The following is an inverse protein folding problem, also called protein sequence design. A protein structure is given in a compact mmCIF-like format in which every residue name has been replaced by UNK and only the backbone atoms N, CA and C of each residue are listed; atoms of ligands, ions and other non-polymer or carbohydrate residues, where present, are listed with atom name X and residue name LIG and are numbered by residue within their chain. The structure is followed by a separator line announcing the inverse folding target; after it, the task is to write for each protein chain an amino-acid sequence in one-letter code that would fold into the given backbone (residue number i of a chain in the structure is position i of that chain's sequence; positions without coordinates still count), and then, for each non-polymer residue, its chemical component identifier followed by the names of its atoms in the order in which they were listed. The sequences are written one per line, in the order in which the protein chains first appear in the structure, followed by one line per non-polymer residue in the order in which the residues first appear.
data_IF_846870151566
#
_entry.id   IF_846870151566
#
_cell.length_a   1.000
_cell.length_b   1.000
_cell.length_c   1.000
_cell.angle_alpha   90.00
_cell.angle_beta   90.00
_cell.angle_gamma   90.00
#
_symmetry.space_group_name_H-M   'P 1'
#
loop_
_entity.id
_entity.type
_entity.pdbx_description
1 polymer ?
#
# COMPACT_ATOMS: atom_id res chain seq x y z
N UNK A 1 -27.62 12.86 -20.82
CA UNK A 1 -26.58 13.30 -20.13
C UNK A 1 -25.37 12.29 -20.24
N UNK A 2 -24.51 12.64 -20.66
CA UNK A 2 -22.72 11.78 -20.86
C UNK A 2 -22.63 11.18 -19.89
N UNK A 3 -23.08 10.01 -19.40
CA UNK A 3 -22.66 9.20 -18.22
C UNK A 3 -21.10 9.18 -18.33
N UNK A 4 -20.33 9.67 -17.36
CA UNK A 4 -18.95 9.49 -17.39
C UNK A 4 -18.47 8.22 -17.43
N UNK A 5 -17.69 7.02 -18.01
CA UNK A 5 -17.71 5.70 -17.93
C UNK A 5 -17.09 5.73 -16.07
N UNK A 6 -16.97 4.41 -15.73
CA UNK A 6 -16.90 3.82 -14.71
C UNK A 6 -16.13 3.08 -14.42
N UNK A 7 -15.19 2.62 -13.77
CA UNK A 7 -13.91 1.40 -13.88
C UNK A 7 -14.12 1.21 -12.24
N UNK A 8 -14.44 -0.30 -11.80
CA UNK A 8 -14.26 -0.75 -10.32
C UNK A 8 -13.05 -1.58 -10.38
N UNK A 9 -11.80 -1.00 -9.17
CA UNK A 9 -10.98 -1.60 -9.22
C UNK A 9 -11.25 -2.46 -7.95
N UNK A 10 -11.45 -3.92 -7.73
CA UNK A 10 -11.53 -4.71 -6.31
C UNK A 10 -10.39 -5.24 -5.87
N UNK A 11 -9.55 -4.56 -4.68
CA UNK A 11 -8.76 -5.04 -4.05
C UNK A 11 -8.57 -4.88 -2.58
N UNK A 12 -8.33 -6.17 -2.04
CA UNK A 12 -8.78 -6.32 -0.20
C UNK A 12 -6.69 -6.70 -0.41
N UNK A 13 -6.87 -7.26 1.09
CA UNK A 13 -5.12 -7.76 1.60
C UNK A 13 -4.80 -6.58 2.26
N UNK A 14 -3.20 -6.73 2.58
CA UNK A 14 -2.67 -5.64 3.64
C UNK A 14 -2.24 -4.59 2.84
N UNK A 15 -1.98 -3.67 3.33
CA UNK A 15 -0.72 -2.39 2.95
C UNK A 15 -0.17 -2.70 1.97
N UNK A 16 1.03 -3.73 1.85
CA UNK A 16 1.90 -3.44 0.89
C UNK A 16 1.36 -4.04 -0.48
N UNK A 17 0.37 -4.97 0.11
CA UNK A 17 -0.37 -5.92 -1.19
C UNK A 17 -1.27 -5.08 -1.93
N UNK A 18 -1.77 -3.86 -1.22
CA UNK A 18 -2.46 -2.91 -2.13
C UNK A 18 -1.56 -1.76 -2.64
N UNK A 19 -0.28 -1.61 -2.12
CA UNK A 19 0.79 -0.75 -2.82
C UNK A 19 1.70 -1.60 -3.66
N UNK A 20 1.93 -2.71 -3.77
CA UNK A 20 2.12 -3.19 -4.86
C UNK A 20 1.49 -3.26 -6.31
N UNK A 21 0.16 -3.19 -6.05
CA UNK A 21 -0.86 -3.35 -7.00
C UNK A 21 -0.74 -1.73 -7.84
N UNK A 22 -0.66 -0.50 -7.09
CA UNK A 22 -0.30 0.51 -7.34
C UNK A 22 0.21 0.92 -9.00
N UNK A 23 1.43 0.28 -9.53
CA UNK A 23 1.60 0.07 -11.07
C UNK A 23 0.48 0.02 -11.93
N UNK A 24 -0.17 -1.69 -11.54
CA UNK A 24 -2.04 -1.64 -12.12
C UNK A 24 -2.19 -0.78 -12.61
N UNK A 25 -2.65 -0.27 -11.25
CA UNK A 25 -3.77 1.46 -10.75
C UNK A 25 -3.33 2.06 -11.94
N UNK A 26 -2.05 2.37 -12.08
CA UNK A 26 -1.57 3.60 -12.40
C UNK A 26 -1.92 3.16 -14.47
N UNK A 27 -1.09 1.94 -14.87
CA UNK A 27 -2.23 1.40 -16.24
C UNK A 27 -3.25 1.89 -16.28
N UNK A 28 -4.56 1.83 -15.43
CA UNK A 28 -5.88 2.01 -15.65
C UNK A 28 -6.14 3.64 -15.59
N UNK A 29 -5.66 4.17 -14.71
CA UNK A 29 -5.61 5.89 -14.48
C UNK A 29 -5.21 6.50 -16.02
N UNK A 30 -3.75 6.26 -16.19
CA UNK A 30 -3.31 6.66 -17.68
C UNK A 30 -4.45 6.26 -18.81
N UNK A 31 -4.50 5.11 -18.98
CA UNK A 31 -5.37 4.56 -20.07
C UNK A 31 -6.59 4.99 -20.34
N UNK A 32 -7.31 5.02 -19.35
CA UNK A 32 -8.58 5.46 -19.46
C UNK A 32 -8.78 7.12 -18.32
N UNK A 33 -8.16 7.92 -18.56
CA UNK A 33 -8.00 9.18 -18.13
C UNK A 33 -9.32 9.93 -17.59
N UNK A 34 -10.36 9.40 -19.22
CA UNK A 34 -11.59 10.30 -18.68
C UNK A 34 -12.86 9.31 -17.94
N UNK A 35 -12.45 8.21 -17.64
CA UNK A 35 -13.05 7.47 -16.83
C UNK A 35 -13.12 7.96 -14.95
N UNK A 36 -14.01 7.17 -14.40
CA UNK A 36 -14.18 7.55 -13.25
C UNK A 36 -13.72 5.81 -12.52
N UNK A 37 -12.42 5.97 -12.03
CA UNK A 37 -12.05 4.77 -11.36
C UNK A 37 -12.16 4.69 -9.90
N UNK A 38 -13.09 4.04 -9.53
CA UNK A 38 -13.61 4.03 -7.63
C UNK A 38 -12.94 2.32 -7.35
N UNK A 39 -12.38 2.45 -6.57
CA UNK A 39 -11.87 1.19 -5.50
C UNK A 39 -12.83 0.66 -4.49
N UNK A 40 -12.93 -0.66 -4.48
CA UNK A 40 -13.68 -1.60 -3.49
C UNK A 40 -12.65 -2.22 -2.78
N UNK A 41 -12.47 -1.89 -1.41
CA UNK A 41 -11.55 -2.56 -0.66
C UNK A 41 -11.39 -2.35 1.00
N UNK A 42 -10.14 -2.47 1.32
CA UNK A 42 -10.19 -1.79 2.87
C UNK A 42 -10.07 -0.28 2.85
N UNK A 43 -11.42 0.63 3.73
CA UNK A 43 -10.92 2.10 3.62
C UNK A 43 -9.85 2.48 4.06
N UNK A 44 -9.13 1.88 5.57
CA UNK A 44 -8.25 2.45 6.09
C UNK A 44 -6.59 2.29 4.98
N UNK A 45 -6.67 1.07 4.26
CA UNK A 45 -5.63 1.18 3.19
C UNK A 45 -6.27 1.59 2.19
N UNK A 46 -7.20 1.54 1.20
CA UNK A 46 -7.67 2.12 0.36
C UNK A 46 -7.60 3.85 0.14
N UNK A 47 -7.86 4.51 1.08
CA UNK A 47 -7.80 6.09 1.49
C UNK A 47 -6.67 6.82 0.53
N UNK A 48 -5.42 5.65 0.96
CA UNK A 48 -3.86 6.31 0.10
C UNK A 48 -4.64 6.44 -1.58
N UNK A 49 -5.57 5.71 -2.33
CA UNK A 49 -5.89 6.29 -3.38
C UNK A 49 -6.71 6.94 -3.80
N UNK A 50 -7.27 7.63 -2.66
CA UNK A 50 -7.80 9.29 -3.09
C UNK A 50 -7.23 10.13 -2.45
N UNK A 51 -6.48 10.32 -1.65
CA UNK A 51 -5.04 11.32 -1.31
C UNK A 51 -3.73 11.01 -2.14
N UNK A 52 -3.80 10.45 -2.57
CA UNK A 52 -2.20 10.39 -3.37
C UNK A 52 -2.74 9.34 -5.11
N UNK A 53 -1.35 10.05 -5.76
CA UNK A 53 -1.85 9.66 -7.19
C UNK A 53 -0.29 8.98 -7.59
N UNK A 54 0.10 9.08 -9.13
CA UNK A 54 1.29 8.54 -9.53
C UNK A 54 2.38 9.56 -9.90
N UNK A 55 1.33 10.95 -9.89
CA UNK A 55 1.99 12.15 -10.36
C UNK A 55 1.94 13.24 -9.48
N UNK A 56 0.83 13.38 -8.89
CA UNK A 56 0.82 14.23 -7.50
C UNK A 56 -1.21 15.47 -8.03
N UNK A 57 -1.03 15.44 -9.49
CA UNK A 57 -1.94 16.01 -9.92
C UNK A 57 -3.69 15.64 -9.85
N UNK A 58 -3.57 14.75 -9.70
CA UNK A 58 -4.60 13.44 -9.59
C UNK A 58 -4.55 12.53 -8.69
N UNK A 59 -5.50 12.07 -8.11
CA UNK A 59 -5.59 10.70 -7.06
C UNK A 59 -5.58 9.48 -7.66
N UNK A 60 -5.23 8.11 -7.18
CA UNK A 60 -5.72 7.25 -8.48
C UNK A 60 -7.09 6.76 -8.26
N UNK A 61 -7.46 7.17 -7.54
CA UNK A 61 -9.15 7.12 -7.41
C UNK A 61 -9.92 8.11 -7.02
N UNK A 62 -10.96 8.01 -7.44
CA UNK A 62 -12.09 8.95 -7.39
C UNK A 62 -13.33 9.05 -6.26
N UNK A 63 -13.14 7.33 -5.81
CA UNK A 63 -14.13 6.95 -4.77
C UNK A 63 -13.48 5.75 -4.30
N UNK A 64 -13.79 5.24 -3.01
CA UNK A 64 -13.45 3.98 -2.08
C UNK A 64 -15.02 3.82 -1.48
N UNK A 65 -15.35 1.96 -1.99
CA UNK A 65 -15.85 1.47 -1.37
C UNK A 65 -15.72 0.56 -0.41
N UNK A 66 -16.17 0.49 0.66
CA UNK A 66 -15.86 -0.73 2.02
C UNK A 66 -16.30 -2.06 1.09
N UNK A 67 -14.91 -3.11 1.41
CA UNK A 67 -15.35 -3.98 1.40
C UNK A 67 -16.22 -5.13 2.34
N UNK A 68 -15.99 -4.56 3.33
CA UNK A 68 -16.36 -4.93 4.94
C UNK A 68 -17.81 -4.19 4.75
N UNK A 69 -18.20 -3.74 3.19
CA UNK A 69 -20.01 -3.68 4.12
C UNK A 69 -20.58 -4.58 3.73
N UNK A 70 -21.77 -4.65 5.38
CA UNK A 70 -22.61 -6.20 5.47
C UNK A 70 -23.09 -6.66 4.16
N UNK A 71 -24.18 -5.81 4.13
CA UNK A 71 -24.65 -6.20 2.55
C UNK A 71 -24.14 -6.98 1.63
N UNK A 72 -22.37 -6.18 1.53
CA UNK A 72 -21.61 -7.18 -0.15
C UNK A 72 -21.41 -9.11 0.41
N UNK A 73 -22.22 -9.40 1.90
CA UNK A 73 -21.71 -10.39 2.20
C UNK A 73 -22.52 -11.29 1.25
N UNK A 74 -23.83 -11.13 0.96
CA UNK A 74 -24.10 -11.83 -0.55
C UNK A 74 -23.44 -12.25 -1.42
N UNK A 75 -22.66 -11.45 -2.05
CA UNK A 75 -21.71 -11.70 -3.70
C UNK A 75 -20.63 -12.62 -3.06
N UNK A 76 -20.39 -12.67 -1.43
CA UNK A 76 -19.16 -14.05 -1.52
C UNK A 76 -20.07 -15.31 -1.00
N UNK A 77 -21.56 -15.51 -1.17
CA UNK A 77 -22.39 -16.61 -0.88
C UNK A 77 -22.57 -17.34 -2.23
N UNK A 78 -22.30 -18.56 -2.39
CA UNK A 78 -22.78 -19.59 -3.18
C UNK A 78 -24.48 -18.98 -3.76
N UNK A 79 -25.14 -18.67 -4.38
CA UNK A 79 -26.38 -18.44 -4.57
C UNK A 79 -26.93 -17.72 -3.86
N UNK A 80 -26.17 -16.65 -3.21
CA UNK A 80 -26.69 -15.34 -2.38
C UNK A 80 -27.61 -14.30 -2.59
N UNK A 81 -28.02 -13.89 -1.67
CA UNK A 81 -29.27 -12.89 -1.95
C UNK A 81 -28.28 -11.73 -1.91
N UNK A 82 -28.24 -10.86 -3.23
CA UNK A 82 -28.08 -9.60 -3.88
C UNK A 82 -28.62 -8.65 -2.90
N UNK A 83 -28.01 -7.96 -2.51
CA UNK A 83 -28.52 -6.35 -2.24
C UNK A 83 -28.89 -5.42 -3.61
N UNK A 84 -30.00 -4.85 -3.55
CA UNK A 84 -30.32 -4.01 -4.92
C UNK A 84 -29.52 -3.02 -5.16
N UNK A 85 -29.25 -2.43 -4.08
CA UNK A 85 -28.52 -1.26 -3.76
C UNK A 85 -27.27 -1.37 -5.18
N UNK A 86 -26.50 -2.31 -4.12
CA UNK A 86 -25.10 -2.76 -4.49
C UNK A 86 -25.25 -3.80 -5.87
N UNK A 87 -26.64 -4.50 -6.55
CA UNK A 87 -26.62 -4.86 -7.66
C UNK A 87 -26.90 -3.35 -8.66
N UNK A 88 -27.42 -2.23 -8.39
CA UNK A 88 -27.55 -1.05 -9.25
C UNK A 88 -26.36 -0.50 -9.00
N UNK A 89 -25.59 -0.63 -7.98
CA UNK A 89 -24.26 0.47 -8.05
C UNK A 89 -23.25 -0.81 -8.98
N UNK A 90 -23.45 -2.17 -9.21
CA UNK A 90 -22.34 -2.66 -10.13
C UNK A 90 -22.54 -2.62 -11.00
N UNK A 91 -24.02 -2.29 -11.17
CA UNK A 91 -24.24 -2.78 -13.00
C UNK A 91 -23.93 -1.01 -13.52
N UNK A 92 -23.86 -0.17 -12.68
CA UNK A 92 -23.22 0.62 -13.30
C UNK A 92 -21.57 1.39 -14.10
N UNK A 93 -20.88 0.15 -13.38
CA UNK A 93 -19.85 -0.45 -13.92
C UNK A 93 -19.65 -0.67 -15.84
N UNK A 94 -18.82 0.01 -16.14
CA UNK A 94 -18.09 -0.38 -17.78
C UNK A 94 -16.96 -1.54 -17.39
N UNK A 95 -16.83 -1.55 -16.66
CA UNK A 95 -15.41 -2.66 -16.52
C UNK A 95 -15.34 -2.62 -14.65
N UNK A 96 -15.21 -4.31 -14.39
CA UNK A 96 -14.61 -4.81 -13.10
C UNK A 96 -13.29 -5.35 -13.63
N UNK A 97 -12.29 -5.06 -12.65
CA UNK A 97 -11.25 -5.37 -12.64
C UNK A 97 -10.64 -5.84 -10.92
N UNK A 98 -10.84 -7.34 -10.66
CA UNK A 98 -10.49 -7.94 -9.27
C UNK A 98 -9.63 -8.41 -9.81
N UNK A 99 -8.48 -8.29 -8.27
CA UNK A 99 -7.41 -9.06 -7.76
C UNK A 99 -7.68 -9.62 -6.34
N UNK A 100 -9.06 -9.81 -6.25
CA UNK A 100 -9.63 -10.83 -4.96
C UNK A 100 -8.98 -12.24 -5.23
N UNK A 101 -9.26 -12.93 -4.47
CA UNK A 101 -8.95 -14.41 -4.51
C UNK A 101 -10.31 -15.02 -4.76
N UNK A 102 -10.97 -15.89 -6.12
CA UNK A 102 -12.15 -16.16 -5.81
C UNK A 102 -12.20 -17.56 -6.71
N UNK A 103 -11.81 -18.44 -6.11
CA UNK A 103 -11.23 -19.56 -6.82
C UNK A 103 -12.04 -20.46 -7.39
N UNK A 104 -13.09 -20.24 -6.57
CA UNK A 104 -14.58 -20.84 -6.93
C UNK A 104 -15.26 -19.96 -8.06
N UNK A 105 -14.92 -18.56 -8.26
CA UNK A 105 -15.46 -17.81 -9.02
C UNK A 105 -17.08 -17.57 -8.68
N UNK A 106 -16.91 -17.62 -7.20
CA UNK A 106 -18.53 -17.17 -6.75
C UNK A 106 -19.11 -15.84 -6.35
N UNK A 107 -17.58 -14.58 -6.32
CA UNK A 107 -17.74 -13.36 -6.26
C UNK A 107 -17.61 -12.99 -7.49
N UNK A 108 -17.47 -13.63 -8.64
CA UNK A 108 -17.52 -12.86 -9.87
C UNK A 108 -19.02 -13.25 -10.61
N UNK A 109 -19.14 -14.67 -10.03
CA UNK A 109 -20.86 -15.22 -10.49
C UNK A 109 -21.79 -14.12 -10.35
N UNK A 110 -21.70 -13.66 -9.24
CA UNK A 110 -22.24 -12.98 -8.14
C UNK A 110 -22.51 -11.28 -8.69
N UNK A 111 -21.18 -10.93 -9.38
CA UNK A 111 -21.14 -9.56 -9.91
C UNK A 111 -21.78 -9.95 -10.89
N UNK A 112 -21.07 -10.59 -11.95
CA UNK A 112 -21.95 -10.43 -13.04
C UNK A 112 -23.71 -11.04 -12.98
N UNK A 113 -23.63 -11.44 -11.98
CA UNK A 113 -25.42 -11.63 -11.66
C UNK A 113 -26.63 -9.90 -11.49
N UNK A 114 -25.23 -9.52 -10.60
CA UNK A 114 -25.65 -7.99 -10.96
C UNK A 114 -25.47 -6.87 -11.58
N UNK A 115 -25.53 -7.76 -13.03
CA UNK A 115 -25.00 -6.49 -14.36
C UNK A 115 -24.47 -6.32 -15.05
N UNK A 116 -22.87 -6.96 -14.33
CA UNK A 116 -21.69 -6.41 -14.94
C UNK A 116 -21.61 -6.93 -15.91
N UNK A 117 -21.23 -6.26 -17.31
CA UNK A 117 -20.98 -7.17 -18.51
C UNK A 117 -19.54 -7.20 -18.97
N UNK A 118 -18.73 -6.48 -18.14
CA UNK A 118 -17.37 -6.48 -18.35
C UNK A 118 -16.39 -6.83 -17.14
N UNK A 119 -16.35 -8.01 -17.05
CA UNK A 119 -15.43 -8.40 -15.68
C UNK A 119 -14.19 -8.96 -15.47
N UNK A 120 -13.01 -8.81 -15.02
CA UNK A 120 -12.02 -9.05 -15.60
C UNK A 120 -11.29 -9.77 -14.05
N UNK A 121 -10.70 -10.93 -13.93
CA UNK A 121 -10.30 -11.58 -13.04
C UNK A 121 -8.59 -11.18 -13.28
N UNK A 122 -8.05 -10.53 -12.25
CA UNK A 122 -7.06 -10.04 -12.65
C UNK A 122 -5.91 -10.71 -11.45
N UNK A 123 -6.23 -11.47 -10.84
CA UNK A 123 -5.91 -12.30 -9.54
C UNK A 123 -4.92 -12.80 -10.21
N UNK A 124 -3.89 -13.21 -9.12
CA UNK A 124 -2.38 -13.92 -9.34
C UNK A 124 -2.16 -14.63 -8.03
N UNK A 125 -2.08 -15.61 -8.17
CA UNK A 125 -1.12 -16.41 -6.84
C UNK A 125 0.63 -15.70 -7.06
N UNK A 126 1.42 -14.99 -6.52
CA UNK A 126 2.38 -14.63 -6.19
C UNK A 126 3.59 -15.32 -6.11
N UNK A 127 4.42 -16.00 -7.04
CA UNK A 127 5.39 -17.08 -7.48
C UNK A 127 7.06 -15.98 -7.03
N UNK A 128 7.94 -17.03 -7.00
CA UNK A 128 9.51 -16.29 -7.16
C UNK A 128 9.66 -16.23 -8.51
N UNK A 129 8.99 -16.23 -9.57
CA UNK A 129 9.81 -15.98 -11.23
C UNK A 129 10.38 -14.62 -11.15
N UNK A 130 9.13 -13.68 -10.74
CA UNK A 130 8.98 -12.37 -11.18
C UNK A 130 8.47 -11.28 -9.97
N UNK A 131 8.89 -10.43 -10.07
CA UNK A 131 8.26 -9.31 -8.72
C UNK A 131 7.19 -9.74 -8.74
N UNK A 132 6.33 -9.30 -6.96
CA UNK A 132 5.00 -9.32 -6.91
C UNK A 132 4.26 -7.65 -7.84
N UNK A 133 4.60 -6.86 -7.95
CA UNK A 133 4.19 -5.82 -8.73
C UNK A 133 3.81 -6.18 -9.98
N UNK A 134 5.35 -6.68 -10.85
CA UNK A 134 4.84 -7.40 -11.99
C UNK A 134 3.66 -8.36 -12.49
N UNK A 135 3.84 -9.07 -11.50
CA UNK A 135 2.71 -10.66 -11.57
C UNK A 135 1.46 -9.63 -11.45
N UNK A 136 0.76 -8.72 -10.83
CA UNK A 136 -0.19 -8.29 -10.39
C UNK A 136 -0.67 -7.70 -11.93
N UNK A 137 0.56 -6.45 -12.21
CA UNK A 137 0.20 -5.87 -13.34
C UNK A 137 -0.20 -6.67 -15.14
N UNK A 138 0.00 -8.22 -14.82
CA UNK A 138 0.28 -9.03 -15.60
C UNK A 138 -1.36 -9.15 -15.78
N UNK A 139 -2.34 -9.26 -15.13
CA UNK A 139 -3.82 -9.58 -14.79
C UNK A 139 -4.24 -8.99 -15.92
N UNK A 140 -3.40 -7.20 -16.51
CA UNK A 140 -4.30 -6.40 -17.51
C UNK A 140 -3.93 -6.17 -18.42
N UNK A 141 -2.68 -7.81 -18.83
CA UNK A 141 -2.52 -7.85 -20.38
C UNK A 141 -3.79 -8.01 -21.48
N UNK A 142 -4.73 -8.88 -20.98
CA UNK A 142 -5.63 -9.44 -21.80
C UNK A 142 -6.95 -8.33 -22.27
N UNK A 143 -6.11 -6.52 -21.14
CA UNK A 143 -7.16 -5.44 -21.70
C UNK A 143 -6.30 -4.57 -22.52
N UNK A 144 -4.82 -5.16 -22.86
CA UNK A 144 -3.93 -4.61 -24.03
C UNK A 144 -2.93 -3.57 -23.29
N UNK A 145 -3.00 -3.56 -21.78
CA UNK A 145 -2.07 -2.51 -20.71
C UNK A 145 -0.97 -3.62 -20.40
N UNK A 146 0.40 -3.17 -20.50
CA UNK A 146 1.40 -3.45 -20.47
C UNK A 146 2.94 -2.64 -19.42
N UNK A 147 2.84 -3.08 -18.98
CA UNK A 147 4.21 -2.40 -17.85
C UNK A 147 5.25 -1.83 -18.96
N UNK A 148 5.54 -0.86 -19.59
CA UNK A 148 6.82 -0.12 -20.45
C UNK A 148 8.14 0.03 -19.64
N UNK A 149 8.05 -0.27 -17.91
CA UNK A 149 9.31 -0.06 -17.28
C UNK A 149 8.99 -1.15 -16.07
N UNK A 150 10.07 -0.83 -15.13
CA UNK A 150 10.03 -1.58 -14.12
C UNK A 150 8.73 -1.52 -13.14
N UNK A 151 8.21 -1.89 -12.48
CA UNK A 151 6.61 -1.77 -11.85
C UNK A 151 7.01 -1.23 -10.33
N UNK A 152 7.77 -0.06 -10.74
CA UNK A 152 7.86 0.62 -9.45
C UNK A 152 6.69 1.56 -8.22
N UNK A 153 6.25 1.19 -7.36
CA UNK A 153 4.98 2.10 -6.92
C UNK A 153 5.49 3.19 -6.46
N UNK A 154 4.38 4.72 -6.92
CA UNK A 154 4.23 5.54 -6.56
C UNK A 154 3.38 5.93 -6.01
N UNK A 155 3.55 7.10 -4.71
CA UNK A 155 2.65 7.09 -4.21
C UNK A 155 3.14 9.17 -4.38
N UNK A 156 2.30 9.93 -4.81
CA UNK A 156 2.48 11.69 -4.43
C UNK A 156 1.43 11.94 -4.06
N UNK A 157 1.49 12.39 -2.56
CA UNK A 157 0.39 13.11 -1.62
C UNK A 157 -0.13 14.29 -2.98
N UNK A 158 -1.44 14.59 -2.73
CA UNK A 158 -1.83 15.36 -3.19
C UNK A 158 -1.89 16.79 -1.92
N UNK A 159 -1.45 18.14 -2.60
CA UNK A 159 -1.33 19.35 -1.58
C UNK A 159 -2.36 19.16 -0.74
N UNK A 160 -3.37 18.87 -0.03
CA UNK A 160 -3.87 19.01 0.69
C UNK A 160 -3.27 17.82 1.78
N UNK A 161 -3.13 16.94 1.83
CA UNK A 161 -2.63 15.61 2.44
C UNK A 161 -1.04 16.03 2.83
N UNK A 162 -0.79 16.83 2.09
CA UNK A 162 0.71 17.44 2.30
C UNK A 162 0.38 18.31 3.18
N UNK A 163 -0.54 19.33 2.97
CA UNK A 163 -0.65 20.21 4.24
C UNK A 163 -1.26 20.09 5.70
N UNK A 164 -1.82 18.80 5.66
CA UNK A 164 -2.05 17.86 6.92
C UNK A 164 -0.80 17.63 7.80
N UNK A 165 0.04 16.54 6.66
CA UNK A 165 1.57 16.38 7.65
C UNK A 165 2.20 17.07 8.09
N UNK A 166 2.15 18.69 7.11
CA UNK A 166 3.23 20.17 7.53
C UNK A 166 2.40 20.13 8.59
N UNK A 167 1.45 20.45 9.05
CA UNK A 167 0.71 20.68 10.26
C UNK A 167 1.11 19.48 11.52
N UNK A 168 0.65 18.12 11.46
CA UNK A 168 1.39 17.33 12.23
C UNK A 168 2.61 17.71 12.47
N UNK A 169 3.50 17.33 11.43
CA UNK A 169 4.82 17.81 11.88
C UNK A 169 5.41 18.65 12.62
N UNK A 170 4.63 19.99 12.63
CA UNK A 170 4.97 21.37 13.28
C UNK A 170 4.02 20.89 15.21
N UNK A 171 2.98 20.25 14.48
CA UNK A 171 2.80 20.27 16.24
C UNK A 171 3.61 18.93 16.89
N UNK A 172 4.45 18.01 16.24
CA UNK A 172 5.07 16.82 17.17
C UNK A 172 6.33 17.46 17.38
N UNK A 173 6.69 19.31 16.31
CA UNK A 173 8.17 19.13 16.93
C UNK A 173 9.62 18.94 16.00
N UNK A 174 8.74 18.70 14.83
CA UNK A 174 9.42 17.89 13.85
C UNK A 174 9.87 18.76 12.68
N UNK A 175 11.34 18.80 12.13
CA UNK A 175 11.36 19.43 10.69
C UNK A 175 11.27 18.94 9.75
N UNK A 176 11.10 18.83 8.59
CA UNK A 176 11.40 18.55 7.43
C UNK A 176 13.32 17.60 7.45
N UNK A 177 13.03 16.26 7.08
CA UNK A 177 14.77 16.07 6.86
C UNK A 177 14.81 14.97 7.98
N UNK A 178 14.07 14.53 9.04
CA UNK A 178 14.10 13.53 10.26
C UNK A 178 14.47 12.32 9.66
N UNK A 179 14.60 11.53 10.40
CA UNK A 179 14.73 10.25 10.15
C UNK A 179 14.03 9.62 10.82
N UNK A 180 13.14 8.64 10.24
CA UNK A 180 11.95 7.67 10.85
C UNK A 180 12.65 6.42 10.54
N UNK A 181 11.80 5.68 11.82
CA UNK A 181 12.11 4.17 11.62
C UNK A 181 10.61 3.34 12.32
N UNK A 182 10.66 2.23 11.65
CA UNK A 182 9.45 1.25 11.96
C UNK A 182 10.06 0.07 12.15
N UNK A 183 10.22 -0.13 13.94
CA UNK A 183 10.96 -1.12 14.32
C UNK A 183 9.83 -2.45 14.80
N UNK A 184 8.80 -2.61 14.07
CA UNK A 184 7.51 -3.38 14.26
C UNK A 184 8.09 -4.28 12.83
N UNK A 185 6.91 -5.60 13.27
CA UNK A 185 6.30 -5.93 11.49
C UNK A 185 5.60 -6.83 12.07
N UNK A 186 4.43 -7.29 11.05
CA UNK A 186 3.75 -8.45 11.22
C UNK A 186 3.65 -9.74 11.94
N UNK A 187 5.29 -10.01 11.66
CA UNK A 187 5.74 -11.50 12.01
C UNK A 187 7.02 -10.87 13.05
N UNK A 188 7.25 -11.56 14.06
CA UNK A 188 8.71 -11.66 14.83
C UNK A 188 9.57 -12.12 13.75
N UNK A 189 9.17 -13.08 13.04
CA UNK A 189 10.45 -13.79 12.38
C UNK A 189 11.03 -12.75 11.79
N UNK A 190 10.47 -11.56 11.48
CA UNK A 190 10.91 -10.84 10.30
C UNK A 190 11.68 -9.31 11.14
N UNK A 191 11.50 -9.36 12.63
CA UNK A 191 11.70 -8.55 13.60
C UNK A 191 13.44 -8.39 13.57
N UNK A 192 14.27 -7.27 13.40
CA UNK A 192 15.44 -7.30 14.16
C UNK A 192 15.60 -6.93 15.41
N UNK A 193 16.42 -7.40 16.21
CA UNK A 193 16.26 -7.02 17.98
C UNK A 193 15.94 -5.66 18.29
N UNK A 194 15.39 -5.65 19.35
CA UNK A 194 14.83 -3.80 19.94
C UNK A 194 15.77 -3.49 20.17
N UNK A 195 17.19 -3.97 20.73
CA UNK A 195 18.37 -3.97 21.57
C UNK A 195 19.04 -2.91 19.91
N UNK A 196 19.14 -3.54 18.88
CA UNK A 196 19.90 -3.07 17.74
C UNK A 196 19.02 -1.51 17.33
N UNK A 197 17.51 -1.49 17.60
CA UNK A 197 16.88 -0.16 17.03
C UNK A 197 17.33 0.58 17.73
N UNK A 198 17.31 0.33 19.00
CA UNK A 198 18.11 1.48 20.18
C UNK A 198 18.89 2.10 19.64
N UNK A 199 20.57 0.92 19.78
CA UNK A 199 21.55 1.21 19.91
C UNK A 199 21.76 2.12 18.05
N UNK A 200 20.55 1.65 17.43
CA UNK A 200 21.06 2.36 15.43
C UNK A 200 20.24 4.19 15.70
N UNK A 201 19.14 3.66 16.79
CA UNK A 201 18.27 5.26 17.28
C UNK A 201 19.90 6.27 17.70
N UNK A 202 20.42 5.98 18.75
CA UNK A 202 21.72 6.61 19.42
C UNK A 202 22.69 6.81 18.27
N UNK A 203 22.81 5.94 17.24
CA UNK A 203 23.56 6.57 16.48
C UNK A 203 23.33 7.60 14.86
N UNK A 204 22.09 7.56 15.12
CA UNK A 204 21.46 8.74 14.04
C UNK A 204 21.58 10.40 14.36
N UNK A 205 22.48 10.95 13.80
CA UNK A 205 22.03 12.44 14.21
C UNK A 205 21.19 12.86 13.63
N UNK A 206 20.20 13.61 14.87
CA UNK A 206 19.16 14.79 14.30
C UNK A 206 17.68 14.40 14.85
N UNK A 207 16.77 14.42 14.22
CA UNK A 207 15.12 14.16 15.07
C UNK A 207 14.74 12.47 14.90
N UNK A 208 14.37 11.82 15.22
CA UNK A 208 13.80 10.38 14.93
C UNK A 208 12.46 10.42 14.88
N UNK A 209 11.44 9.85 14.60
CA UNK A 209 10.50 9.50 14.51
C UNK A 209 9.87 8.03 14.52
N UNK A 210 9.76 7.58 15.52
CA UNK A 210 9.25 6.03 15.71
C UNK A 210 7.71 6.01 15.24
N UNK A 211 7.30 4.89 13.92
CA UNK A 211 6.49 4.62 13.81
C UNK A 211 5.96 3.01 14.12
N UNK A 212 4.67 3.21 14.33
CA UNK A 212 4.13 1.64 14.72
C UNK A 212 2.57 1.48 14.80
N UNK A 213 1.65 0.63 14.21
CA UNK A 213 0.29 0.17 14.44
C UNK A 213 -0.05 -0.30 15.71
N UNK A 214 -1.16 -0.42 16.06
CA UNK A 214 -1.72 -1.32 17.48
C UNK A 214 -0.38 -2.42 17.92
N UNK A 215 -0.75 -3.04 16.84
CA UNK A 215 0.28 -4.41 16.60
C UNK A 215 1.71 -4.01 17.66
N UNK A 216 2.37 -2.82 17.33
CA UNK A 216 3.61 -2.24 17.53
C UNK A 216 3.78 -2.08 19.34
N UNK A 217 2.48 -1.67 19.80
CA UNK A 217 2.41 -1.08 20.81
C UNK A 217 3.82 -1.10 21.82
N UNK A 218 3.78 -2.74 21.98
CA UNK A 218 4.65 -3.26 23.08
C UNK A 218 6.35 -2.30 22.51
N UNK A 219 6.32 -2.48 21.27
CA UNK A 219 7.83 -2.19 20.86
C UNK A 219 8.02 -0.49 21.27
N UNK A 220 6.54 0.27 20.32
CA UNK A 220 6.77 1.77 20.51
C UNK A 220 6.78 2.46 22.04
N UNK A 221 6.49 1.57 22.95
CA UNK A 221 6.61 1.61 24.58
C UNK A 221 8.10 1.60 25.13
N UNK A 222 9.20 1.37 24.34
CA UNK A 222 10.14 1.20 24.46
C UNK A 222 11.09 2.68 24.27
N UNK A 223 10.47 3.35 23.03
CA UNK A 223 10.86 4.67 22.21
C UNK A 223 9.90 6.04 23.21
N UNK A 224 9.87 6.13 24.64
CA UNK A 224 9.28 7.04 25.43
C UNK A 224 9.73 8.57 25.22
N UNK A 225 11.29 8.56 25.13
CA UNK A 225 12.23 9.58 25.03
C UNK A 225 11.91 10.23 23.60
N UNK A 226 11.19 9.26 22.38
CA UNK A 226 11.22 9.71 20.93
C UNK A 226 10.24 10.32 20.36
N UNK A 227 10.29 11.37 19.27
CA UNK A 227 9.03 11.60 18.99
C UNK A 227 7.92 10.07 18.05
N UNK A 228 6.58 10.07 18.84
CA UNK A 228 5.86 8.75 18.23
C UNK A 228 4.79 9.25 16.77
N UNK A 229 4.77 8.23 16.00
CA UNK A 229 3.37 8.49 15.29
C UNK A 229 2.96 6.66 15.48
N UNK A 230 1.71 6.69 16.47
CA UNK A 230 1.47 5.44 16.39
C UNK A 230 -0.27 6.11 15.55
N UNK A 231 -0.43 4.76 15.22
CA UNK A 231 -1.72 4.51 14.48
C UNK A 231 -2.28 5.70 13.37
N UNK A 232 -1.43 6.59 13.28
CA UNK A 232 -2.01 7.16 12.21
C UNK A 232 -2.58 6.82 11.14
N UNK A 233 -3.63 7.73 10.31
CA UNK A 233 -4.49 7.80 9.16
C UNK A 233 -3.41 7.12 7.88
N UNK A 234 -3.43 6.41 7.03
CA UNK A 234 -2.22 6.00 6.10
C UNK A 234 -2.17 6.97 5.21
N UNK A 235 -2.78 7.86 4.57
CA UNK A 235 -2.73 9.12 3.96
C UNK A 235 -2.01 10.09 4.50
N UNK A 236 -2.01 10.29 5.66
CA UNK A 236 -1.17 11.36 6.40
C UNK A 236 -0.25 10.86 6.68
N UNK A 237 0.35 9.61 6.97
CA UNK A 237 1.40 8.79 7.44
C UNK A 237 2.17 8.88 6.07
N UNK A 238 1.55 9.08 4.74
CA UNK A 238 2.68 9.08 3.34
C UNK A 238 3.01 10.20 3.59
N UNK A 239 2.48 11.60 3.69
CA UNK A 239 3.03 12.85 3.32
C UNK A 239 3.39 12.86 4.53
N UNK A 240 3.93 13.03 5.58
CA UNK A 240 4.72 12.75 6.72
C UNK A 240 5.86 11.73 6.05
N UNK A 241 6.10 11.26 5.96
CA UNK A 241 7.27 10.03 4.88
C UNK A 241 7.40 10.92 3.48
N UNK A 242 6.79 11.32 3.54
CA UNK A 242 7.35 12.00 2.03
C UNK A 242 8.94 13.02 2.73
N UNK A 243 8.55 13.67 3.88
CA UNK A 243 9.06 14.76 4.74
C UNK A 243 10.30 14.33 5.05
N UNK A 244 10.38 13.14 5.04
CA UNK A 244 11.98 12.19 5.90
C UNK A 244 13.18 12.65 5.31
N UNK A 245 13.99 12.90 5.55
CA UNK A 245 14.90 12.20 4.96
C UNK A 245 15.83 10.89 4.59
N UNK A 246 15.66 9.74 5.53
CA UNK A 246 15.86 8.56 5.40
C UNK A 246 14.78 7.74 6.73
N UNK A 247 14.63 6.49 6.18
CA UNK A 247 13.35 5.47 6.73
C UNK A 247 14.61 4.05 7.12
N UNK A 248 14.00 3.77 7.92
CA UNK A 248 14.90 2.47 7.97
C UNK A 248 13.61 1.82 8.72
N UNK A 249 13.26 0.39 8.35
CA UNK A 249 12.37 -0.91 8.42
C UNK A 249 12.30 -2.33 8.14
N UNK A 250 11.83 -3.20 8.38
CA UNK A 250 11.67 -4.72 8.28
C UNK A 250 10.93 -4.44 6.54
N UNK A 251 10.19 -5.60 5.72
CA UNK A 251 9.61 -6.39 4.75
C UNK A 251 8.22 -6.23 5.79
N UNK A 252 7.35 -4.70 5.63
CA UNK A 252 6.33 -4.24 6.28
C UNK A 252 5.53 -3.61 4.98
N UNK A 253 4.09 -3.41 5.14
CA UNK A 253 3.46 -2.03 4.39
C UNK A 253 3.72 -1.21 4.54
N UNK A 254 4.59 -0.50 5.65
CA UNK A 254 4.58 0.85 5.74
C UNK A 254 6.22 1.01 5.37
N UNK A 255 6.89 0.23 4.91
CA UNK A 255 8.14 0.32 4.34
C UNK A 255 7.60 0.44 3.10
N UNK A 256 6.96 -0.01 2.71
CA UNK A 256 6.45 0.04 1.18
C UNK A 256 5.53 1.26 0.81
N UNK A 257 4.93 1.91 1.88
CA UNK A 257 4.46 3.29 1.90
C UNK A 257 5.67 4.42 1.72
N UNK A 258 6.75 3.89 2.70
CA UNK A 258 7.73 4.49 2.43
C UNK A 258 8.59 5.03 1.18
N UNK A 259 9.32 3.95 0.65
CA UNK A 259 9.62 3.71 -0.67
C UNK A 259 8.49 4.29 -1.53
N UNK A 260 7.22 3.97 -1.40
CA UNK A 260 6.46 4.90 -2.78
C UNK A 260 6.23 5.89 -2.84
N UNK A 261 6.78 6.92 -1.53
CA UNK A 261 6.48 8.15 -0.80
C UNK A 261 7.79 8.80 -1.62
N UNK A 262 9.05 8.25 -2.28
CA UNK A 262 9.84 8.61 -2.47
C UNK A 262 11.36 8.57 -1.17
N UNK A 263 11.00 8.24 0.09
CA UNK A 263 11.93 8.21 0.97
C UNK A 263 12.98 7.12 0.96
N UNK A 264 14.28 8.14 1.43
CA UNK A 264 15.75 6.98 1.16
C UNK A 264 15.36 5.98 2.21
N UNK A 265 14.95 4.60 1.81
CA UNK A 265 14.86 3.70 2.44
C UNK A 265 15.77 2.59 2.95
N UNK A 266 15.94 2.33 3.77
CA UNK A 266 16.87 0.55 4.01
C UNK A 266 16.25 0.29 4.59
N UNK A 267 15.74 -1.07 4.08
CA UNK A 267 14.71 -2.24 4.29
C UNK A 267 15.87 -3.73 5.03
N UNK A 268 15.44 -3.86 5.66
CA UNK A 268 15.88 -5.47 6.65
C UNK A 268 14.83 -6.66 5.68
N UNK A 269 15.51 -7.45 4.85
CA UNK A 269 14.59 -8.61 4.42
C UNK A 269 15.36 -9.61 5.13
N UNK A 270 14.61 -10.54 6.30
CA UNK A 270 14.75 -11.90 6.76
C UNK A 270 14.24 -13.29 5.82
N UNK A 271 13.33 -13.60 6.10
CA UNK A 271 12.95 -14.92 5.67
C UNK A 271 12.24 -15.24 4.23
N UNK A 272 11.79 -13.45 3.72
CA UNK A 272 11.52 -13.13 2.47
C UNK A 272 12.15 -13.03 1.80
N UNK A 273 11.64 -13.63 0.35
CA UNK A 273 12.74 -13.08 -0.46
C UNK A 273 12.22 -11.78 -0.95
N UNK A 274 13.33 -10.93 -0.96
CA UNK A 274 13.94 -9.89 -1.08
C UNK A 274 13.47 -9.69 -2.85
N UNK A 275 13.86 -10.25 -3.49
CA UNK A 275 14.03 -10.24 -5.44
C UNK A 275 11.91 -10.26 -5.64
N UNK A 276 11.30 -10.85 -4.64
CA UNK A 276 9.88 -11.29 -5.59
C UNK A 276 9.43 -9.92 -4.41
N UNK A 277 9.28 -9.33 -3.64
CA UNK A 277 8.71 -8.20 -2.66
C UNK A 277 9.20 -7.37 -2.19
N UNK A 278 10.58 -6.68 -2.22
CA UNK A 278 11.00 -5.80 -1.90
C UNK A 278 10.50 -4.60 -2.46
N UNK A 279 10.23 -3.36 -1.94
CA UNK A 279 10.40 -1.58 -2.92
C UNK A 279 11.18 -1.69 -3.86
N UNK A 280 10.73 -1.37 -5.22
CA UNK A 280 11.85 -0.99 -6.29
C UNK A 280 11.58 0.52 -6.54
N UNK A 281 12.81 0.88 -6.35
CA UNK A 281 13.27 2.64 -6.80
C UNK A 281 14.57 2.10 -6.09
N UNK A 282 15.73 3.34 -6.79
CA UNK A 282 16.84 3.87 -6.90
C UNK A 282 16.86 4.37 -5.39
N UNK A 283 16.05 4.66 -5.15
CA UNK A 283 16.38 5.58 -3.01
C UNK A 283 16.13 4.30 -2.32
N UNK A 284 16.20 2.90 -2.63
CA UNK A 284 15.44 1.33 -1.78
C UNK A 284 16.85 0.99 -1.69
N UNK A 285 17.39 0.72 -0.63
CA UNK A 285 18.81 -0.35 0.08
C UNK A 285 18.05 -1.39 0.35
N UNK A 286 18.47 -2.70 0.15
CA UNK A 286 17.37 -3.60 0.88
C UNK A 286 19.10 -4.56 1.16
N UNK A 287 19.06 -5.13 2.52
CA UNK A 287 19.84 -5.63 3.40
C UNK A 287 19.28 -7.14 3.74
N UNK A 288 19.47 -8.06 2.99
CA UNK A 288 19.15 -9.18 3.15
C UNK A 288 20.33 -10.35 4.40
N UNK A 289 19.56 -10.92 5.53
CA UNK A 289 20.23 -11.75 6.20
C UNK A 289 19.02 -12.85 6.44
N UNK A 290 19.26 -13.94 6.48
CA UNK A 290 18.61 -15.60 6.95
C UNK A 290 18.40 -15.43 8.42
N UNK A 291 18.96 -14.35 9.56
CA UNK A 291 19.04 -14.53 10.70
C UNK A 291 18.74 -12.80 11.13
N UNK A 292 18.24 -11.84 10.91
CA UNK A 292 18.40 -10.62 11.22
C UNK A 292 18.80 -10.00 12.44
N UNK A 293 19.29 -11.17 13.58
CA UNK A 293 19.71 -10.72 14.46
C UNK A 293 21.22 -10.68 14.52
N UNK A 294 22.00 -11.55 13.31
CA UNK A 294 23.14 -11.15 13.16
C UNK A 294 23.84 -10.15 12.57
N UNK A 295 22.83 -9.15 11.83
CA UNK A 295 23.33 -7.95 11.70
C UNK A 295 23.24 -6.85 12.75
N UNK A 296 24.46 -6.06 12.44
CA UNK A 296 25.24 -5.26 13.38
C UNK A 296 24.64 -3.45 13.02
N UNK A 297 24.29 -2.62 14.12
CA UNK A 297 23.55 -1.30 13.52
C UNK A 297 24.38 -0.52 12.76
N UNK A 298 25.93 -0.98 12.98
CA UNK A 298 27.04 -0.35 11.54
C UNK A 298 26.99 -0.43 10.11
N UNK A 299 26.74 -1.97 9.98
CA UNK A 299 26.45 -2.62 8.56
C UNK A 299 25.11 -1.83 8.19
N UNK A 300 24.31 -0.94 9.25
CA UNK A 300 23.05 -0.76 8.44
C UNK A 300 23.46 0.59 8.45
N UNK A 301 23.57 1.48 8.94
CA UNK A 301 24.06 2.97 8.54
C UNK A 301 25.41 2.80 7.81
N UNK A 302 26.22 2.18 7.34
CA UNK A 302 27.80 2.22 6.06
C UNK A 302 26.64 2.19 4.95
#
# INVERSE_FOLDING_TARGET
MNDTPRILAIRGGAIGDFILTLPALRLLRENFAKCRLEILGYPHIASLALRCGPDGDRPYADAVHSIEYGPLAGFFARNGNLDAALCEMFSGYQQVVSWLFDPDGIFEANVRRAGVKNYLSAYTKVNSEHHAAAQLARGLESMALFLDAPPEATLRPTAEALAEADAWLASAGLNHGFTAIHPGSGSPRKNWPLEHWHQLAERIDGEILVIGGEADAAQLGTFRDRKLAQNLPLPLLAGILSRCGEYFGHDTGISHLAAAVGAKSTLLFGPTPASVWAPLGGHVRVIEAQDLATLSPEAITA
#
